data_IF_793818154356
#
_entry.id   IF_793818154356
#
_cell.length_a   1.000
_cell.length_b   1.000
_cell.length_c   1.000
_cell.angle_alpha   90.00
_cell.angle_beta   90.00
_cell.angle_gamma   90.00
#
_symmetry.space_group_name_H-M   'P 1'
#
loop_
_entity.id
_entity.type
_entity.pdbx_description
1 polymer ?
#
# COMPACT_ATOMS: atom_id res chain seq x y z
N UNK A 1 31.90 -32.93 -36.50
CA UNK A 1 31.33 -33.78 -35.60
C UNK A 1 30.25 -33.13 -35.00
N UNK A 2 29.22 -33.58 -35.17
CA UNK A 2 27.88 -32.96 -34.95
C UNK A 2 27.47 -33.64 -32.80
N UNK A 3 27.77 -32.91 -32.54
CA UNK A 3 27.83 -32.58 -31.33
C UNK A 3 25.83 -32.60 -30.98
N UNK A 4 24.73 -33.40 -31.28
CA UNK A 4 23.62 -33.31 -30.76
C UNK A 4 23.69 -32.55 -29.35
N UNK A 5 23.87 -31.35 -29.23
CA UNK A 5 23.85 -30.85 -27.90
C UNK A 5 22.42 -30.80 -27.06
N UNK A 6 22.46 -31.98 -25.95
CA UNK A 6 21.05 -32.01 -25.21
C UNK A 6 21.19 -30.75 -24.71
N UNK A 7 19.80 -30.01 -25.01
CA UNK A 7 19.00 -28.90 -24.06
C UNK A 7 18.83 -29.08 -23.13
N UNK A 8 20.05 -29.06 -21.91
CA UNK A 8 19.48 -28.57 -20.75
C UNK A 8 19.54 -27.62 -20.76
N UNK A 9 18.35 -26.83 -19.49
CA UNK A 9 18.17 -25.46 -19.82
C UNK A 9 19.41 -25.37 -18.84
N UNK A 10 20.23 -24.28 -19.09
CA UNK A 10 21.26 -23.75 -18.11
C UNK A 10 20.75 -23.50 -16.85
N UNK A 11 21.23 -23.48 -15.50
CA UNK A 11 20.87 -23.35 -13.96
C UNK A 11 21.63 -21.85 -13.80
N UNK A 12 19.85 -21.19 -14.38
CA UNK A 12 19.85 -19.10 -14.09
C UNK A 12 19.55 -19.39 -12.38
N UNK A 13 20.07 -19.03 -11.66
CA UNK A 13 19.72 -18.89 -10.31
C UNK A 13 18.55 -18.17 -10.10
N UNK A 14 17.43 -18.83 -9.55
CA UNK A 14 16.24 -17.93 -9.12
C UNK A 14 16.49 -16.75 -8.71
N UNK A 15 15.52 -15.48 -9.43
CA UNK A 15 15.68 -14.20 -8.83
C UNK A 15 14.57 -14.28 -7.50
N UNK A 16 14.91 -13.80 -6.31
CA UNK A 16 14.21 -13.52 -5.03
C UNK A 16 13.71 -12.44 -4.59
N UNK A 17 14.82 -11.52 -5.31
CA UNK A 17 14.39 -10.09 -4.93
C UNK A 17 16.06 -8.96 -5.30
N UNK A 18 16.17 -8.04 -4.47
CA UNK A 18 16.93 -6.98 -4.70
C UNK A 18 18.26 -7.27 -3.98
N UNK A 19 18.42 -8.65 -2.92
CA UNK A 19 19.16 -9.06 -2.74
C UNK A 19 20.27 -9.45 -3.76
N UNK A 20 19.78 -10.62 -4.53
CA UNK A 20 20.59 -11.41 -5.51
C UNK A 20 20.15 -11.16 -6.92
N UNK A 21 19.70 -9.55 -7.17
CA UNK A 21 19.27 -9.51 -8.52
C UNK A 21 21.21 -9.07 -9.29
N UNK A 22 21.70 -8.60 -8.59
CA UNK A 22 22.84 -8.60 -9.51
C UNK A 22 23.62 -9.80 -9.75
N UNK A 23 23.53 -10.91 -9.19
CA UNK A 23 24.10 -12.25 -9.25
C UNK A 23 22.93 -12.30 -10.28
N UNK A 24 21.76 -12.41 -10.72
CA UNK A 24 20.90 -13.14 -11.18
C UNK A 24 21.08 -12.28 -12.90
N UNK A 25 21.51 -11.07 -12.74
CA UNK A 25 21.25 -10.39 -14.05
C UNK A 25 22.99 -10.86 -14.80
N UNK A 26 23.86 -10.63 -14.09
CA UNK A 26 25.31 -11.70 -14.46
C UNK A 26 24.98 -12.84 -14.99
N UNK A 27 24.39 -13.57 -13.99
CA UNK A 27 23.95 -14.88 -14.95
C UNK A 27 23.16 -15.24 -16.21
N UNK A 28 22.29 -14.50 -16.19
CA UNK A 28 21.12 -14.33 -17.35
C UNK A 28 22.06 -13.91 -18.42
N UNK A 29 22.82 -12.63 -18.45
CA UNK A 29 23.37 -12.14 -19.28
C UNK A 29 24.59 -13.22 -20.01
N UNK A 30 25.55 -13.57 -19.24
CA UNK A 30 26.97 -15.15 -19.55
C UNK A 30 25.67 -15.91 -20.15
N UNK A 31 24.46 -16.38 -19.82
CA UNK A 31 24.22 -17.43 -20.03
C UNK A 31 23.40 -16.98 -21.84
N UNK A 32 23.01 -15.54 -21.85
CA UNK A 32 22.72 -15.31 -23.08
C UNK A 32 24.11 -14.95 -24.40
N UNK A 33 24.94 -14.68 -23.64
CA UNK A 33 26.37 -14.58 -24.47
C UNK A 33 26.68 -16.04 -24.72
N UNK A 34 26.58 -16.77 -23.96
CA UNK A 34 27.19 -18.19 -24.31
C UNK A 34 25.75 -18.86 -25.02
N UNK A 35 24.85 -18.67 -25.20
CA UNK A 35 24.03 -19.72 -26.45
C UNK A 35 23.93 -18.47 -27.83
N UNK A 36 24.76 -17.18 -27.99
CA UNK A 36 24.80 -16.37 -28.76
C UNK A 36 23.77 -15.61 -29.05
N UNK A 37 22.70 -15.47 -27.86
CA UNK A 37 21.57 -14.65 -28.14
C UNK A 37 21.00 -13.50 -27.25
N UNK A 38 22.54 -12.85 -26.83
CA UNK A 38 22.65 -11.46 -26.05
C UNK A 38 22.06 -10.04 -26.53
N UNK A 39 21.88 -10.40 -28.18
CA UNK A 39 20.83 -9.43 -28.31
C UNK A 39 19.59 -9.25 -28.47
N UNK A 40 18.72 -10.31 -27.89
CA UNK A 40 17.23 -10.51 -27.89
C UNK A 40 17.10 -9.88 -26.00
N UNK A 41 18.50 -9.80 -25.46
CA UNK A 41 17.93 -8.55 -24.18
C UNK A 41 17.61 -6.98 -24.41
N UNK A 42 19.08 -6.65 -25.58
CA UNK A 42 19.32 -5.44 -25.43
C UNK A 42 19.06 -4.74 -27.06
N UNK A 43 18.67 -5.44 -27.74
CA UNK A 43 18.03 -4.64 -29.02
C UNK A 43 16.73 -4.78 -29.01
N UNK A 44 15.93 -4.36 -29.91
CA UNK A 44 14.48 -4.23 -29.86
C UNK A 44 14.29 -4.71 -31.51
N UNK A 45 13.24 -5.08 -31.63
CA UNK A 45 12.71 -5.40 -33.01
C UNK A 45 12.95 -5.07 -34.53
N UNK A 46 13.14 -3.40 -34.12
CA UNK A 46 13.39 -2.78 -34.89
C UNK A 46 15.46 -2.74 -35.43
N UNK A 47 15.90 -2.58 -34.53
CA UNK A 47 17.67 -2.77 -34.76
C UNK A 47 18.07 -4.37 -34.88
N UNK A 48 17.10 -5.51 -34.75
CA UNK A 48 17.07 -7.19 -35.23
C UNK A 48 16.09 -7.53 -35.51
N UNK A 49 15.92 -8.69 -36.27
CA UNK A 49 15.05 -9.61 -36.41
C UNK A 49 15.20 -10.71 -35.77
N UNK A 50 14.44 -10.78 -34.59
CA UNK A 50 14.12 -12.01 -33.78
C UNK A 50 13.93 -13.59 -34.71
N UNK A 51 14.91 -14.35 -34.17
CA UNK A 51 14.00 -15.50 -34.68
C UNK A 51 13.08 -16.50 -33.64
N UNK A 52 12.04 -17.21 -34.02
CA UNK A 52 10.76 -17.47 -33.31
C UNK A 52 11.36 -18.07 -32.52
N UNK A 53 12.30 -19.03 -33.10
CA UNK A 53 12.64 -20.05 -31.71
C UNK A 53 13.42 -20.11 -30.82
N UNK A 54 14.43 -18.42 -30.94
CA UNK A 54 15.38 -18.37 -30.22
C UNK A 54 14.60 -16.97 -29.35
N UNK A 55 13.68 -16.49 -29.49
CA UNK A 55 13.37 -15.77 -28.79
C UNK A 55 12.06 -16.76 -27.63
N UNK A 56 11.37 -17.82 -28.29
CA UNK A 56 10.81 -18.88 -27.33
C UNK A 56 11.56 -19.24 -26.04
N UNK A 57 13.26 -19.26 -26.49
CA UNK A 57 14.18 -20.39 -25.31
C UNK A 57 14.67 -18.94 -24.85
N UNK A 58 15.31 -17.55 -24.95
CA UNK A 58 14.99 -16.48 -23.99
C UNK A 58 13.82 -16.66 -23.03
N UNK A 59 12.67 -16.59 -23.74
CA UNK A 59 11.78 -16.04 -23.10
C UNK A 59 11.48 -17.11 -21.95
N UNK A 60 11.74 -18.89 -22.22
CA UNK A 60 12.10 -19.48 -21.53
C UNK A 60 12.85 -19.71 -20.14
N UNK A 61 14.03 -18.87 -20.56
CA UNK A 61 15.00 -18.95 -19.92
C UNK A 61 14.66 -17.66 -18.69
N UNK A 62 13.90 -16.86 -18.94
CA UNK A 62 13.68 -15.61 -18.11
C UNK A 62 12.38 -15.47 -17.29
N UNK A 63 11.49 -16.40 -18.15
CA UNK A 63 10.18 -16.90 -17.15
C UNK A 63 10.36 -17.85 -15.86
N UNK A 64 11.75 -18.86 -16.68
CA UNK A 64 11.65 -19.83 -15.45
C UNK A 64 11.96 -19.18 -14.27
N UNK A 65 13.33 -18.43 -14.63
CA UNK A 65 14.41 -17.32 -13.44
C UNK A 65 13.58 -16.26 -12.94
N UNK A 66 12.50 -16.01 -12.82
CA UNK A 66 12.12 -14.77 -11.69
C UNK A 66 10.58 -15.57 -11.24
N UNK A 67 10.48 -17.00 -11.42
CA UNK A 67 9.47 -17.57 -10.46
C UNK A 67 8.90 -16.99 -9.06
N UNK A 68 9.62 -17.03 -7.89
CA UNK A 68 9.53 -16.33 -6.83
C UNK A 68 9.43 -14.59 -6.88
N UNK A 69 9.39 -13.87 -7.84
CA UNK A 69 9.02 -12.85 -8.30
C UNK A 69 8.32 -12.51 -9.00
N UNK A 70 7.33 -13.07 -9.19
CA UNK A 70 5.86 -12.85 -10.51
C UNK A 70 5.16 -12.26 -9.79
N UNK A 71 4.70 -12.23 -8.46
CA UNK A 71 3.37 -11.77 -7.70
C UNK A 71 3.57 -9.84 -7.89
N UNK A 72 5.13 -9.70 -7.85
CA UNK A 72 5.64 -8.60 -7.97
C UNK A 72 5.62 -8.06 -9.75
N UNK A 73 6.13 -8.01 -10.69
CA UNK A 73 5.98 -8.51 -11.82
C UNK A 73 4.46 -8.54 -12.51
N UNK A 74 3.47 -8.92 -11.78
CA UNK A 74 2.31 -9.16 -12.48
C UNK A 74 1.76 -7.72 -11.98
N UNK A 75 2.07 -7.36 -11.04
CA UNK A 75 1.51 -5.54 -10.55
C UNK A 75 1.84 -4.72 -11.21
N UNK A 76 3.38 -4.79 -11.92
CA UNK A 76 3.67 -3.85 -12.92
C UNK A 76 3.36 -4.32 -14.30
N UNK A 77 2.52 -4.78 -14.02
CA UNK A 77 1.36 -4.93 -15.98
C UNK A 77 2.66 -6.48 -16.51
N UNK A 78 3.25 -7.57 -15.93
CA UNK A 78 3.56 -8.69 -16.72
C UNK A 78 2.50 -9.24 -17.28
N UNK A 79 2.64 -9.93 -18.02
CA UNK A 79 1.61 -10.59 -18.50
C UNK A 79 2.14 -12.07 -19.24
N UNK A 80 1.83 -13.08 -18.44
CA UNK A 80 2.35 -14.45 -18.43
C UNK A 80 1.63 -15.18 -19.99
N UNK A 81 0.79 -14.40 -20.57
CA UNK A 81 -0.21 -15.14 -21.51
C UNK A 81 0.37 -14.64 -22.67
N UNK A 82 1.00 -13.86 -22.81
CA UNK A 82 1.66 -12.94 -24.44
C UNK A 82 3.28 -13.93 -24.64
N UNK A 83 2.38 -14.73 -25.65
CA UNK A 83 3.47 -15.55 -26.24
C UNK A 83 4.41 -14.95 -27.17
N UNK A 84 3.88 -13.65 -27.80
CA UNK A 84 4.61 -13.04 -28.49
C UNK A 84 5.69 -12.18 -27.93
N UNK A 85 5.38 -11.61 -26.90
CA UNK A 85 6.17 -10.78 -26.20
C UNK A 85 7.98 -10.37 -26.44
N UNK A 86 8.49 -9.81 -26.63
CA UNK A 86 9.61 -9.25 -27.08
C UNK A 86 10.43 -9.58 -25.83
N UNK A 87 11.56 -10.88 -25.50
CA UNK A 87 12.41 -11.02 -24.49
C UNK A 87 13.06 -9.58 -23.81
N UNK A 88 13.59 -8.83 -24.27
CA UNK A 88 13.93 -7.12 -23.98
C UNK A 88 12.86 -6.62 -23.00
N UNK A 89 11.36 -6.50 -23.56
CA UNK A 89 10.67 -5.60 -22.90
C UNK A 89 10.70 -6.65 -21.45
N UNK A 90 10.95 -8.20 -21.10
CA UNK A 90 10.44 -8.36 -19.99
C UNK A 90 11.64 -7.90 -18.77
N UNK A 91 12.79 -8.50 -19.55
CA UNK A 91 14.31 -8.42 -19.07
C UNK A 91 14.38 -6.43 -18.81
N UNK A 92 13.87 -5.10 -19.47
CA UNK A 92 14.03 -4.39 -19.24
C UNK A 92 12.79 -3.88 -17.60
N UNK A 93 11.63 -4.48 -17.51
CA UNK A 93 10.57 -4.51 -16.57
C UNK A 93 11.59 -5.05 -15.27
N UNK A 94 12.70 -6.48 -15.49
CA UNK A 94 12.84 -6.76 -14.20
C UNK A 94 13.82 -5.72 -13.79
N UNK A 95 14.23 -5.49 -14.57
CA UNK A 95 15.70 -4.77 -14.50
C UNK A 95 15.30 -3.12 -14.11
N UNK A 96 14.13 -2.77 -14.47
CA UNK A 96 13.37 -1.36 -13.89
C UNK A 96 12.96 -1.63 -12.33
N UNK A 97 12.43 -2.57 -12.48
CA UNK A 97 11.25 -3.06 -10.69
C UNK A 97 11.52 -3.52 -9.78
N UNK A 98 12.74 -4.30 -9.90
CA UNK A 98 13.46 -5.98 -8.77
C UNK A 98 14.50 -4.69 -8.02
N UNK A 99 15.23 -3.59 -8.27
CA UNK A 99 16.19 -2.64 -7.50
C UNK A 99 15.46 -2.02 -6.73
N UNK A 100 13.88 -1.55 -7.39
CA UNK A 100 13.06 -0.42 -6.46
C UNK A 100 12.30 -1.33 -5.45
N UNK A 101 12.07 -2.18 -5.28
CA UNK A 101 11.35 -3.42 -4.46
C UNK A 101 12.26 -2.90 -2.89
N UNK A 102 11.06 -2.56 -2.34
CA UNK A 102 12.17 -2.54 -0.94
C UNK A 102 12.69 -3.26 0.18
N UNK A 103 13.13 -3.22 0.78
CA UNK A 103 13.75 -4.40 1.71
C UNK A 103 12.54 -4.53 2.89
N UNK A 104 12.69 -6.05 3.24
CA UNK A 104 11.12 -6.06 3.89
C UNK A 104 11.35 -5.74 5.09
N UNK A 105 12.99 -5.78 5.84
CA UNK A 105 12.88 -5.31 7.15
C UNK A 105 13.09 -3.71 7.18
N UNK A 106 12.95 -2.98 6.04
CA UNK A 106 12.75 -1.20 5.99
C UNK A 106 11.98 -1.08 6.55
N UNK A 107 11.13 -2.06 5.21
CA UNK A 107 9.67 -1.66 5.26
C UNK A 107 8.76 -1.40 6.79
N UNK A 108 9.28 -3.01 7.66
CA UNK A 108 8.83 -3.31 8.84
C UNK A 108 9.33 -2.25 9.79
N UNK A 109 10.22 -1.84 9.46
CA UNK A 109 11.25 -0.90 10.73
C UNK A 109 10.33 0.43 10.49
N UNK A 110 9.89 1.01 8.97
CA UNK A 110 9.11 1.99 8.88
C UNK A 110 8.01 1.75 9.04
N UNK A 111 7.48 0.75 9.34
CA UNK A 111 5.80 0.12 9.95
C UNK A 111 5.97 0.83 10.99
N UNK A 112 6.55 -0.02 11.83
CA UNK A 112 6.57 0.06 13.41
C UNK A 112 6.88 1.47 13.95
N UNK A 113 7.33 1.98 13.25
CA UNK A 113 7.99 3.83 13.76
C UNK A 113 6.57 4.81 13.14
N UNK A 114 6.01 4.15 12.46
CA UNK A 114 4.86 5.10 11.88
C UNK A 114 3.89 5.81 12.93
N UNK A 115 3.69 7.06 12.93
CA UNK A 115 2.53 7.56 13.71
C UNK A 115 1.80 8.50 12.85
N UNK A 116 0.36 7.78 13.08
CA UNK A 116 -0.76 8.58 11.98
C UNK A 116 -0.66 10.47 12.44
N UNK A 117 -0.73 10.79 14.11
CA UNK A 117 -0.16 12.22 13.97
C UNK A 117 0.99 12.95 13.37
N UNK A 118 1.97 12.01 12.30
CA UNK A 118 2.49 12.79 12.01
C UNK A 118 1.97 13.51 10.49
N UNK A 119 1.02 12.80 10.18
CA UNK A 119 0.34 13.39 9.12
C UNK A 119 -0.98 13.53 8.99
N UNK A 120 -1.08 15.24 8.31
CA UNK A 120 -2.20 15.94 8.60
C UNK A 120 -3.42 15.50 8.41
N UNK A 121 -3.79 14.51 7.65
CA UNK A 121 -5.16 14.00 7.77
C UNK A 121 -5.05 12.03 8.12
N UNK A 122 -5.93 10.91 8.19
CA UNK A 122 -5.94 9.96 8.33
C UNK A 122 -5.95 9.08 6.80
N UNK A 123 -6.12 10.10 6.10
CA UNK A 123 -5.92 9.98 4.70
C UNK A 123 -5.12 9.44 3.98
N UNK A 124 -4.35 10.76 4.66
CA UNK A 124 -2.63 10.57 4.03
C UNK A 124 -1.62 9.69 4.99
N UNK A 125 -2.05 9.49 5.90
CA UNK A 125 -1.70 8.30 7.04
C UNK A 125 -1.42 6.87 6.09
N UNK A 126 -3.36 6.53 5.65
CA UNK A 126 -3.54 5.40 5.17
C UNK A 126 -2.65 5.20 3.70
N UNK A 127 -2.83 6.34 3.17
CA UNK A 127 -2.14 6.23 1.96
C UNK A 127 -0.40 5.83 1.96
N UNK A 128 -0.16 6.26 2.82
CA UNK A 128 1.28 6.04 3.48
C UNK A 128 1.49 4.36 3.42
N UNK A 129 0.59 4.16 4.38
CA UNK A 129 0.86 2.64 5.05
C UNK A 129 0.52 1.46 3.71
N UNK A 130 -0.81 1.90 3.04
CA UNK A 130 -0.81 1.35 1.79
C UNK A 130 0.33 1.38 0.75
N UNK A 131 1.47 2.28 0.64
CA UNK A 131 2.44 2.09 -0.45
C UNK A 131 3.33 1.19 0.35
N UNK A 132 3.52 1.38 1.75
CA UNK A 132 4.69 0.42 2.54
C UNK A 132 4.34 -0.94 2.06
N UNK A 133 3.32 -1.35 2.44
CA UNK A 133 2.71 -2.48 2.10
C UNK A 133 2.73 -3.32 0.70
N UNK A 134 2.20 -2.16 -0.06
CA UNK A 134 2.96 -2.86 -1.64
C UNK A 134 3.98 -2.76 -1.79
N UNK A 135 5.36 -2.28 -1.18
CA UNK A 135 6.56 -2.27 -0.99
C UNK A 135 7.07 -3.59 -0.79
N UNK A 136 6.52 -4.68 -0.11
CA UNK A 136 6.65 -5.63 0.23
C UNK A 136 6.13 -7.14 -0.50
N UNK A 137 7.77 -7.99 -1.14
CA UNK A 137 7.44 -9.13 -1.58
C UNK A 137 6.65 -10.19 -0.14
N UNK A 138 5.82 -11.05 -1.42
CA UNK A 138 4.89 -11.77 -0.08
C UNK A 138 5.58 -13.41 0.05
N UNK A 139 6.88 -13.04 0.27
CA UNK A 139 7.86 -14.29 0.11
C UNK A 139 7.47 -14.75 2.02
N UNK A 140 6.78 -13.94 3.20
CA UNK A 140 6.56 -14.85 4.34
C UNK A 140 5.18 -15.30 4.44
N UNK A 141 5.48 -16.55 4.82
CA UNK A 141 4.53 -17.19 4.97
C UNK A 141 3.22 -16.84 6.16
N UNK A 142 2.83 -15.51 5.96
CA UNK A 142 2.11 -14.79 6.94
C UNK A 142 0.93 -14.48 6.34
N UNK A 143 -0.07 -14.79 7.30
CA UNK A 143 -1.58 -14.59 6.76
C UNK A 143 -1.61 -13.36 6.23
N UNK A 144 -1.53 -13.12 4.40
CA UNK A 144 -1.54 -11.85 3.74
C UNK A 144 -3.23 -11.30 4.48
N UNK A 145 -3.87 -12.02 5.23
CA UNK A 145 -5.28 -11.32 5.17
C UNK A 145 -4.99 -10.12 7.20
N UNK A 146 -3.51 -10.20 7.60
CA UNK A 146 -3.85 -9.80 8.97
C UNK A 146 -2.07 -9.32 9.11
N UNK A 147 -1.43 -9.13 8.39
CA UNK A 147 -0.14 -8.61 8.07
C UNK A 147 -0.01 -7.22 8.19
N UNK A 148 0.49 -6.44 9.19
CA UNK A 148 0.83 -4.81 9.48
C UNK A 148 -0.58 -4.38 9.90
N UNK A 149 -1.29 -5.88 10.24
CA UNK A 149 -2.23 -4.80 11.16
C UNK A 149 -2.18 -4.37 12.42
N UNK A 150 -1.43 -4.80 13.39
CA UNK A 150 -1.05 -4.75 14.93
C UNK A 150 0.06 -3.58 14.61
N UNK A 151 0.80 -3.44 13.97
CA UNK A 151 2.02 -2.28 13.59
C UNK A 151 1.28 -0.79 12.96
N UNK A 152 0.17 -1.22 11.90
CA UNK A 152 -0.84 0.19 11.92
C UNK A 152 -1.80 0.31 12.85
N UNK A 153 -2.12 -0.61 13.82
CA UNK A 153 -3.08 -0.11 14.94
C UNK A 153 -2.74 0.22 15.72
N UNK A 154 -1.06 0.02 16.27
CA UNK A 154 -0.26 0.67 17.17
C UNK A 154 -0.25 2.45 16.37
N UNK A 155 0.11 2.47 15.51
CA UNK A 155 0.61 4.01 15.14
C UNK A 155 -0.88 4.64 15.39
N UNK A 156 -2.16 4.38 15.08
CA UNK A 156 -3.37 5.01 15.51
C UNK A 156 -3.73 5.18 16.94
N UNK A 157 -2.82 5.33 17.98
CA UNK A 157 -3.01 4.79 19.55
C UNK A 157 -2.97 6.76 19.61
N UNK A 158 -2.08 7.71 19.10
CA UNK A 158 -1.67 8.93 19.78
C UNK A 158 -3.49 9.88 19.02
N UNK A 159 -4.01 10.47 19.64
CA UNK A 159 -5.00 11.23 19.73
C UNK A 159 -6.45 10.42 19.79
N UNK A 160 -6.31 8.97 19.71
CA UNK A 160 -7.37 7.95 19.12
C UNK A 160 -7.58 6.96 20.21
N UNK A 161 -7.82 7.43 21.47
CA UNK A 161 -7.60 6.50 21.65
C UNK A 161 -8.56 5.29 22.17
N UNK A 162 -9.91 5.73 22.14
CA UNK A 162 -11.09 4.66 22.48
C UNK A 162 -11.43 4.55 21.37
N UNK A 163 -10.96 5.13 20.03
CA UNK A 163 -11.04 4.05 18.63
C UNK A 163 -10.49 2.78 18.79
N UNK A 164 -8.60 3.37 19.04
CA UNK A 164 -7.50 2.29 18.96
C UNK A 164 -7.57 1.02 20.37
N UNK A 165 -8.32 1.35 21.13
CA UNK A 165 -9.08 0.28 22.07
C UNK A 165 -9.95 -0.75 21.59
N UNK A 166 -10.99 0.20 20.56
CA UNK A 166 -12.35 -0.89 20.03
C UNK A 166 -11.16 -1.94 18.86
N UNK A 167 -10.01 -0.88 18.15
CA UNK A 167 -9.33 -2.07 17.29
C UNK A 167 -8.55 -2.97 17.73
N UNK A 168 -8.11 -2.92 18.90
CA UNK A 168 -6.86 -4.04 20.05
C UNK A 168 -8.12 -4.83 20.19
N UNK A 169 -9.35 -4.70 20.34
CA UNK A 169 -10.32 -6.01 21.15
C UNK A 169 -10.84 -6.54 19.49
N UNK A 170 -11.32 -5.93 18.39
CA UNK A 170 -11.52 -6.86 17.16
C UNK A 170 -10.28 -7.41 16.87
N UNK A 171 -8.67 -7.40 17.08
CA UNK A 171 -7.79 -7.36 16.18
C UNK A 171 -7.66 -8.84 17.31
N UNK A 172 -7.48 -8.87 18.81
CA UNK A 172 -7.48 -9.92 19.42
C UNK A 172 -8.69 -10.89 19.22
N UNK A 173 -9.94 -10.68 18.78
CA UNK A 173 -10.63 -11.51 18.61
C UNK A 173 -10.54 -12.35 17.71
N UNK A 174 -9.55 -11.66 16.48
CA UNK A 174 -8.94 -12.48 15.07
C UNK A 174 -10.19 -11.81 14.25
N UNK A 175 -11.24 -10.86 14.18
CA UNK A 175 -11.94 -10.06 13.42
C UNK A 175 -11.10 -9.08 12.97
N UNK A 176 -10.38 -8.47 13.14
CA UNK A 176 -9.61 -7.47 12.24
C UNK A 176 -8.47 -7.93 10.76
N UNK A 177 -8.87 -7.72 9.43
CA UNK A 177 -8.15 -8.30 8.73
C UNK A 177 -7.97 -6.72 7.43
N UNK A 178 -6.56 -6.11 7.78
CA UNK A 178 -6.51 -5.69 6.34
C UNK A 178 -7.21 -4.51 5.74
N UNK A 179 -8.09 -5.43 4.92
CA UNK A 179 -9.29 -5.02 4.01
C UNK A 179 -10.04 -4.24 5.17
N UNK A 180 -10.37 -4.43 6.78
CA UNK A 180 -11.30 -3.72 6.93
C UNK A 180 -10.75 -2.66 7.91
N UNK A 181 -9.64 -2.82 8.33
CA UNK A 181 -8.67 -1.78 9.02
C UNK A 181 -8.52 -0.69 8.33
N UNK A 182 -8.70 -0.69 6.91
CA UNK A 182 -8.40 0.05 6.00
C UNK A 182 -9.62 0.89 5.85
N UNK A 183 -10.84 -0.11 5.73
CA UNK A 183 -12.16 1.03 5.90
C UNK A 183 -12.32 1.20 6.87
N UNK A 184 -12.25 0.96 7.68
CA UNK A 184 -12.36 1.59 9.12
C UNK A 184 -11.70 3.43 9.39
N UNK A 185 -10.27 3.00 8.88
CA UNK A 185 -9.70 4.50 8.36
C UNK A 185 -10.06 5.13 7.63
N UNK A 186 -11.04 5.16 6.50
CA UNK A 186 -11.64 5.54 5.59
C UNK A 186 -12.81 6.24 6.38
N UNK A 187 -13.70 5.75 7.27
CA UNK A 187 -14.79 5.80 7.53
C UNK A 187 -14.88 7.15 9.29
N UNK A 188 -13.38 6.53 9.25
CA UNK A 188 -13.29 7.54 10.48
C UNK A 188 -12.40 8.92 9.98
N UNK A 189 -11.71 8.79 9.17
CA UNK A 189 -11.32 10.28 8.29
C UNK A 189 -12.58 10.61 7.63
N UNK A 190 -13.12 9.86 7.04
CA UNK A 190 -14.61 10.96 6.87
C UNK A 190 -15.45 11.63 8.14
N UNK A 191 -15.77 10.91 9.41
CA UNK A 191 -15.91 11.62 11.10
C UNK A 191 -15.05 12.51 10.97
N UNK A 192 -14.20 12.84 10.84
CA UNK A 192 -13.33 13.55 11.41
C UNK A 192 -13.35 14.88 10.78
N UNK A 193 -13.32 15.08 8.79
CA UNK A 193 -13.56 15.89 8.02
C UNK A 193 -15.09 16.71 8.78
N UNK A 194 -16.39 15.77 9.16
CA UNK A 194 -17.32 16.53 9.24
C UNK A 194 -17.60 17.14 10.69
N UNK A 195 -16.93 16.50 11.61
CA UNK A 195 -17.00 17.05 12.65
C UNK A 195 -16.47 18.44 12.60
N UNK A 196 -14.98 18.52 12.20
CA UNK A 196 -14.40 20.05 11.70
C UNK A 196 -15.04 20.73 11.21
N UNK A 197 -16.40 20.76 9.94
CA UNK A 197 -16.73 21.49 9.49
C UNK A 197 -17.98 22.42 10.57
N UNK A 198 -18.00 21.51 11.45
CA UNK A 198 -19.37 21.91 12.77
C UNK A 198 -18.85 22.97 13.49
N UNK A 199 -17.39 22.40 13.97
CA UNK A 199 -17.01 23.40 15.14
C UNK A 199 -16.14 25.12 14.20
N UNK A 200 -16.05 24.96 13.10
CA UNK A 200 -15.69 26.48 12.45
C UNK A 200 -17.01 27.26 12.17
N UNK A 201 -18.50 26.49 12.10
CA UNK A 201 -19.61 27.82 12.18
C UNK A 201 -20.08 28.26 12.94
N UNK A 202 -19.68 27.74 14.33
CA UNK A 202 -20.37 28.53 16.15
C UNK A 202 -19.88 29.54 16.38
N UNK A 203 -18.14 29.40 15.65
CA UNK A 203 -17.41 30.89 16.28
C UNK A 203 -17.71 32.29 15.08
N UNK A 204 -18.05 32.16 13.84
CA UNK A 204 -18.66 32.70 13.18
C UNK A 204 -19.88 33.39 14.19
N UNK A 205 -20.64 32.65 14.00
CA UNK A 205 -21.87 33.25 14.66
C UNK A 205 -22.19 33.87 16.01
N UNK A 206 -21.29 33.72 16.73
CA UNK A 206 -20.75 34.78 18.32
C UNK A 206 -20.38 35.88 17.85
N UNK A 207 -19.45 36.31 16.64
CA UNK A 207 -19.00 37.85 16.69
C UNK A 207 -19.63 38.62 15.89
N UNK A 208 -21.25 38.52 15.50
CA UNK A 208 -21.88 39.62 14.67
C UNK A 208 -23.22 39.91 15.59
N UNK A 209 -23.21 39.50 16.98
CA UNK A 209 -23.95 39.84 17.75
C UNK A 209 -24.05 40.80 18.92
N UNK A 210 -23.20 41.79 18.60
CA UNK A 210 -23.20 43.13 19.13
C UNK A 210 -23.02 44.27 19.29
N UNK A 211 -23.69 44.90 18.47
CA UNK A 211 -23.79 46.61 18.44
C UNK A 211 -25.59 46.63 18.07
N UNK A 212 -25.45 47.10 19.19
CA UNK A 212 -26.97 47.60 19.51
C UNK A 212 -27.61 47.98 20.92
N UNK A 213 -26.76 48.61 21.73
CA UNK A 213 -27.23 49.69 22.90
C UNK A 213 -28.24 50.85 22.28
N UNK A 214 -29.18 50.82 23.02
CA UNK A 214 -29.91 52.04 23.86
C UNK A 214 -31.14 52.59 23.36
N UNK A 215 -31.78 52.06 23.65
CA UNK A 215 -33.06 53.69 24.89
C UNK A 215 -34.78 52.88 25.06
N UNK A 216 -34.94 53.12 26.16
CA UNK A 216 -36.40 53.59 26.60
C UNK A 216 -37.60 52.76 26.85
N UNK A 217 -38.62 52.03 27.06
CA UNK A 217 -39.11 53.20 28.38
C UNK A 217 -40.88 52.21 28.69
N UNK A 218 -40.86 52.47 30.26
CA UNK A 218 -42.02 51.99 30.53
C UNK A 218 -42.44 50.94 30.63
N UNK A 219 -42.83 50.19 32.22
CA UNK A 219 -44.24 50.34 32.29
C UNK A 219 -45.15 48.94 32.84
N UNK A 220 -44.78 48.72 33.93
CA UNK A 220 -46.08 48.36 34.20
C UNK A 220 -46.54 46.49 34.28
N UNK A 221 -46.95 46.46 36.61
CA UNK A 221 -46.79 45.44 37.39
C UNK A 221 -47.33 44.40 36.86
N UNK A 222 -47.32 43.02 37.39
CA UNK A 222 -47.88 42.61 38.76
C UNK A 222 -47.33 41.11 38.64
N UNK A 223 -47.05 40.99 40.32
CA UNK A 223 -47.59 39.59 41.24
C UNK A 223 -47.30 38.42 40.69
N UNK A 224 -46.64 37.88 41.99
CA UNK A 224 -45.97 36.73 42.89
C UNK A 224 -47.33 35.75 42.77
N UNK A 225 -46.94 34.66 42.89
CA UNK A 225 -45.72 33.47 43.95
C UNK A 225 -45.45 32.02 43.13
N UNK A 226 -44.36 31.35 43.62
CA UNK A 226 -44.27 30.55 43.15
C UNK A 226 -44.91 29.41 43.94
N UNK A 227 -44.27 27.62 43.94
CA UNK A 227 -44.34 26.74 43.24
C UNK A 227 -45.01 25.33 43.68
N UNK A 228 -44.69 24.28 42.88
CA UNK A 228 -45.19 23.33 43.03
C UNK A 228 -44.71 21.63 42.95
N UNK A 229 -43.96 21.20 43.49
CA UNK A 229 -43.39 19.38 43.51
C UNK A 229 -44.13 18.89 43.53
N UNK A 230 -44.57 18.10 42.49
CA UNK A 230 -44.94 16.27 42.72
C UNK A 230 -44.22 15.24 42.26
N UNK A 231 -42.95 14.63 42.11
CA UNK A 231 -42.96 13.47 42.94
C UNK A 231 -43.28 12.37 41.78
N UNK A 232 -42.20 11.33 41.28
CA UNK A 232 -42.38 9.72 41.52
C UNK A 232 -43.12 9.12 41.09
N UNK A 233 -43.46 8.18 40.61
CA UNK A 233 -43.69 6.79 40.80
C UNK A 233 -44.20 6.37 39.39
N UNK A 234 -43.59 5.00 38.88
CA UNK A 234 -43.06 4.27 39.70
C UNK A 234 -43.01 3.02 38.09
#
# INVERSE_FOLDING_TARGET
MDVAQELTLPQIPLLRGKDNFELWQTALVQTFRYYGITDYLFKTPTEMVKHEKLKAFAMVLITNSVGPVMHVLVQFKWSSYQIDKDPKVHYDLICRVIPTVRDWDQVVKELTVANAREFSTLSEFKTRVQHLRLGVSRELEHDDKTWGVPEVVAALRDGREMWHHALVAEMNAGRLTWRRLMRKIDAQAAYELTVSQYDDEDDDSRRNGNNGGGAADDGNYQARPQPSSKKRKA
#
